data_IF_326854273872
#
_entry.id   IF_326854273872
#
_cell.length_a   1.000
_cell.length_b   1.000
_cell.length_c   1.000
_cell.angle_alpha   90.00
_cell.angle_beta   90.00
_cell.angle_gamma   90.00
#
_symmetry.space_group_name_H-M   'P 1'
#
loop_
_entity.id
_entity.type
_entity.pdbx_description
1 polymer ?
#
# COMPACT_ATOMS: atom_id res chain seq x y z
N UNK A 1 5.99 32.86 19.14
CA UNK A 1 5.82 31.99 17.47
C UNK A 1 6.35 30.73 17.43
N UNK A 2 8.20 30.88 17.94
CA UNK A 2 8.96 29.42 17.63
C UNK A 2 8.67 27.90 18.26
N UNK A 3 7.95 27.96 19.60
CA UNK A 3 7.58 26.81 19.92
C UNK A 3 6.34 25.76 19.27
N UNK A 4 5.64 26.63 18.63
CA UNK A 4 4.40 25.96 17.58
C UNK A 4 5.40 25.09 16.93
N UNK A 5 6.17 25.32 16.23
CA UNK A 5 6.85 24.42 15.27
C UNK A 5 7.80 23.23 15.67
N UNK A 6 8.33 23.20 16.95
CA UNK A 6 9.61 21.88 17.51
C UNK A 6 8.04 21.02 17.81
N UNK A 7 7.12 21.22 18.05
CA UNK A 7 6.20 20.33 18.70
C UNK A 7 5.51 19.64 17.68
N UNK A 8 4.53 20.86 16.97
CA UNK A 8 3.88 19.94 15.92
C UNK A 8 4.09 19.41 14.59
N UNK A 9 5.54 19.58 14.05
CA UNK A 9 6.55 18.77 13.37
C UNK A 9 7.02 17.45 13.19
N UNK A 10 7.60 17.23 14.08
CA UNK A 10 7.67 15.89 14.79
C UNK A 10 6.82 15.18 14.77
N UNK A 11 5.57 15.00 15.31
CA UNK A 11 4.30 14.73 15.27
C UNK A 11 3.85 14.44 13.66
N UNK A 12 3.44 15.44 13.38
CA UNK A 12 2.94 15.55 12.14
C UNK A 12 3.72 14.60 11.12
N UNK A 13 5.06 14.29 10.97
CA UNK A 13 5.96 13.73 10.29
C UNK A 13 6.20 12.25 11.04
N UNK A 14 5.38 11.96 11.88
CA UNK A 14 5.77 10.76 12.75
C UNK A 14 4.51 9.80 11.78
N UNK A 15 3.11 10.88 12.63
CA UNK A 15 2.02 10.20 12.47
C UNK A 15 0.98 10.26 10.67
N UNK A 16 1.75 11.20 10.13
CA UNK A 16 1.24 11.13 9.07
C UNK A 16 1.54 10.11 7.69
N UNK A 17 2.63 9.64 7.80
CA UNK A 17 3.66 8.33 7.19
C UNK A 17 2.17 7.19 7.86
N UNK A 18 2.03 7.18 8.84
CA UNK A 18 1.08 6.00 9.18
C UNK A 18 -0.39 5.86 8.99
N UNK A 19 -0.71 7.19 9.16
CA UNK A 19 -2.01 7.41 8.38
C UNK A 19 -1.92 7.19 6.80
N UNK A 20 -1.20 7.41 5.79
CA UNK A 20 -1.06 7.54 4.75
C UNK A 20 -0.74 5.70 4.50
N UNK A 21 -0.26 4.93 4.90
CA UNK A 21 0.00 3.98 5.40
C UNK A 21 -1.66 3.10 5.43
N UNK A 22 -2.46 4.04 5.90
CA UNK A 22 -3.58 3.32 6.28
C UNK A 22 -5.01 3.47 5.85
N UNK A 23 -4.70 4.77 4.89
CA UNK A 23 -5.39 5.23 3.57
C UNK A 23 -5.46 4.20 2.55
N UNK A 24 -3.72 3.70 2.21
CA UNK A 24 -3.06 3.06 1.26
C UNK A 24 -3.84 1.84 1.10
N UNK A 25 -3.90 1.04 2.72
CA UNK A 25 -4.54 -0.24 2.36
C UNK A 25 -5.99 0.10 2.45
N UNK A 26 -6.90 1.35 2.84
CA UNK A 26 -8.06 1.40 2.63
C UNK A 26 -8.51 1.45 1.03
N UNK A 27 -7.57 1.97 0.05
CA UNK A 27 -8.01 2.09 -1.03
C UNK A 27 -7.02 0.89 -1.56
N UNK A 28 -6.85 0.35 -1.16
CA UNK A 28 -6.22 -1.49 -1.65
C UNK A 28 -7.50 -2.00 -2.05
N UNK A 29 -7.69 -1.94 -0.80
CA UNK A 29 -9.42 -2.60 -0.40
C UNK A 29 -10.60 -2.60 -1.32
N UNK A 30 -10.71 -1.50 -1.60
CA UNK A 30 -12.04 -0.83 -2.51
C UNK A 30 -11.00 -0.93 -4.14
N UNK A 31 -9.95 -1.12 -4.27
CA UNK A 31 -9.05 -1.25 -5.39
C UNK A 31 -9.27 -3.16 -5.81
N UNK A 32 -9.10 -3.47 -5.29
CA UNK A 32 -9.86 -5.46 -4.71
C UNK A 32 -8.47 -5.80 -4.72
N UNK A 33 -7.57 -5.56 -4.33
CA UNK A 33 -5.73 -5.58 -4.33
C UNK A 33 -5.03 -5.53 -5.62
N UNK A 34 -5.82 -4.74 -6.93
CA UNK A 34 -5.29 -4.60 -8.06
C UNK A 34 -3.71 -3.62 -8.18
N UNK A 35 -2.97 -3.89 -6.76
CA UNK A 35 -2.35 -3.28 -6.74
C UNK A 35 -0.49 -3.95 -7.41
N UNK A 36 0.13 -3.60 -8.12
CA UNK A 36 1.65 -4.11 -8.06
C UNK A 36 2.60 -4.45 -6.86
N UNK A 37 2.65 -5.53 -6.78
CA UNK A 37 3.18 -5.60 -5.37
C UNK A 37 4.83 -5.41 -5.00
N UNK A 38 4.75 -5.50 -6.02
CA UNK A 38 6.60 -4.71 -6.84
C UNK A 38 6.76 -3.45 -6.66
N UNK A 39 6.35 -2.74 -7.30
CA UNK A 39 5.89 -1.27 -7.14
C UNK A 39 5.55 -0.54 -7.03
N UNK A 40 4.41 -1.23 -6.95
CA UNK A 40 3.04 -0.37 -6.40
C UNK A 40 2.43 0.47 -7.02
N UNK A 41 2.69 0.25 -8.47
CA UNK A 41 1.54 0.68 -9.32
C UNK A 41 0.21 0.57 -9.23
N UNK A 42 -1.00 0.95 -9.71
CA UNK A 42 -2.04 1.00 -9.74
C UNK A 42 -2.29 -0.03 -10.93
N UNK A 43 -3.02 -1.17 -10.86
CA UNK A 43 -3.71 -2.17 -11.81
C UNK A 43 -5.12 -2.49 -11.91
N UNK A 44 -5.66 -1.02 -11.61
CA UNK A 44 -7.47 -1.52 -11.22
C UNK A 44 -8.05 -1.03 -12.97
N UNK A 45 -8.04 -1.55 -14.03
CA UNK A 45 -9.16 -1.56 -15.05
C UNK A 45 -7.63 -2.03 -16.35
N UNK A 46 -6.96 -2.77 -15.37
CA UNK A 46 -6.12 -3.81 -16.74
C UNK A 46 -6.97 -5.38 -16.46
N UNK A 47 -6.49 -6.21 -17.71
CA UNK A 47 -7.07 -7.52 -17.62
C UNK A 47 -6.35 -8.37 -16.47
N UNK A 48 -7.44 -9.37 -16.19
CA UNK A 48 -7.05 -10.24 -15.18
C UNK A 48 -5.75 -10.93 -15.31
N UNK A 49 -5.39 -11.38 -16.09
CA UNK A 49 -3.65 -11.43 -16.89
C UNK A 49 -3.11 -10.51 -17.29
N UNK A 50 -2.37 -10.12 -16.73
CA UNK A 50 -1.42 -9.13 -18.00
C UNK A 50 -0.21 -8.64 -17.19
N UNK A 51 0.82 -7.96 -17.78
CA UNK A 51 2.47 -7.39 -16.98
C UNK A 51 1.84 -6.31 -16.80
N UNK A 52 2.90 -5.78 -15.44
CA UNK A 52 2.26 -4.56 -15.16
C UNK A 52 3.14 -3.70 -15.92
N UNK A 53 3.15 -2.45 -16.70
CA UNK A 53 3.44 -1.24 -17.55
C UNK A 53 4.70 -1.05 -16.78
N UNK A 54 4.94 -0.83 -15.51
CA UNK A 54 6.39 -0.21 -15.19
C UNK A 54 7.38 -1.21 -14.67
N UNK A 55 6.84 -2.02 -14.70
CA UNK A 55 7.96 -3.22 -14.05
C UNK A 55 8.22 -4.29 -14.76
N UNK A 56 6.88 -5.02 -15.93
CA UNK A 56 6.99 -5.72 -16.60
C UNK A 56 6.55 -7.27 -15.91
N UNK A 57 6.66 -7.21 -14.30
CA UNK A 57 5.94 -8.35 -13.96
C UNK A 57 4.57 -8.91 -14.14
N UNK A 58 4.72 -9.79 -14.47
CA UNK A 58 3.42 -10.75 -14.73
C UNK A 58 2.88 -10.94 -13.33
N UNK A 59 0.90 -10.75 -13.60
CA UNK A 59 0.24 -10.69 -12.26
C UNK A 59 -0.80 -11.19 -12.79
N UNK A 60 -1.53 -11.99 -12.08
CA UNK A 60 -2.68 -12.24 -12.25
C UNK A 60 -3.80 -12.04 -11.46
N UNK A 61 -4.95 -11.00 -11.25
CA UNK A 61 -5.91 -10.68 -10.44
C UNK A 61 -6.30 -11.24 -9.55
N UNK A 62 -6.49 -12.57 -9.87
CA UNK A 62 -6.84 -12.95 -8.64
C UNK A 62 -5.45 -13.84 -7.69
N UNK A 63 -4.61 -14.19 -8.30
CA UNK A 63 -3.60 -14.10 -7.43
C UNK A 63 -2.65 -13.49 -6.79
N UNK A 64 -3.12 -12.05 -7.80
CA UNK A 64 -2.42 -10.68 -6.73
C UNK A 64 -3.03 -10.23 -5.47
N UNK A 65 -4.28 -10.42 -5.78
CA UNK A 65 -5.31 -10.11 -4.21
C UNK A 65 -4.67 -11.31 -3.21
N UNK A 66 -4.32 -12.67 -3.53
CA UNK A 66 -4.54 -13.77 -2.60
C UNK A 66 -2.57 -13.49 -1.68
N UNK A 67 -1.88 -12.85 -2.89
CA UNK A 67 -0.51 -12.57 -2.58
C UNK A 67 -0.68 -10.87 -1.62
N UNK A 68 -1.25 -10.19 -1.64
CA UNK A 68 -1.46 -8.60 -1.45
C UNK A 68 -2.00 -9.60 0.51
N UNK A 69 -3.24 -10.50 0.59
CA UNK A 69 -3.61 -10.56 1.73
C UNK A 69 -2.34 -11.33 2.53
N UNK A 70 -1.93 -12.25 2.03
CA UNK A 70 -0.93 -13.36 2.26
C UNK A 70 0.15 -11.78 3.28
N UNK A 71 0.97 -10.77 2.16
CA UNK A 71 1.72 -9.95 2.92
C UNK A 71 1.52 -9.27 3.76
N UNK A 72 -0.13 -8.71 3.71
CA UNK A 72 -0.65 -7.72 4.76
C UNK A 72 -0.87 -8.59 6.29
N UNK A 73 -0.45 -9.96 6.12
CA UNK A 73 -0.98 -10.92 7.46
C UNK A 73 1.00 -11.07 7.65
N UNK A 74 1.75 -10.58 7.27
CA UNK A 74 2.87 -10.96 7.61
C UNK A 74 3.54 -9.47 8.52
N UNK A 75 2.67 -8.66 7.92
CA UNK A 75 3.28 -6.83 8.69
C UNK A 75 2.46 -6.86 9.46
N UNK A 76 1.15 -7.20 10.00
CA UNK A 76 0.25 -7.36 10.99
C UNK A 76 0.68 -7.77 11.92
N UNK A 77 1.55 -8.89 11.80
CA UNK A 77 2.07 -9.51 13.00
C UNK A 77 2.86 -8.77 14.11
N UNK A 78 2.64 -8.33 15.04
CA UNK A 78 3.12 -7.52 16.55
C UNK A 78 4.09 -8.78 16.18
N UNK A 79 5.92 -7.90 16.63
CA UNK A 79 6.68 -8.60 16.93
C UNK A 79 6.58 -8.62 18.59
N UNK A 80 6.94 -10.04 19.19
CA UNK A 80 6.37 -10.34 20.60
C UNK A 80 7.70 -10.23 21.84
#
# INVERSE_FOLDING_TARGET
MVWLCVGVFPLWMFVAPHLALRSFLRKLREARYLICLTCGQNLTGLPEDHKCPECGTAFNAATLADRWTAWLRTINRKPE
#
